data_IF_559944589949
#
_entry.id   IF_559944589949
#
_cell.length_a   1.000
_cell.length_b   1.000
_cell.length_c   1.000
_cell.angle_alpha   90.00
_cell.angle_beta   90.00
_cell.angle_gamma   90.00
#
_symmetry.space_group_name_H-M   'P 1'
#
loop_
_entity.id
_entity.type
_entity.pdbx_description
1 polymer ?
#
# COMPACT_ATOMS: atom_id res chain seq x y z
N UNK A 1 -5.99 3.38 23.61
CA UNK A 1 -6.83 4.24 23.50
C UNK A 1 -7.99 4.45 23.11
N UNK A 2 -9.13 4.93 23.53
CA UNK A 2 -10.53 5.47 23.39
C UNK A 2 -10.21 7.00 22.80
N UNK A 3 -10.96 7.16 21.84
CA UNK A 3 -11.22 8.29 20.90
C UNK A 3 -12.19 8.01 19.97
N UNK A 4 -13.02 9.49 20.09
CA UNK A 4 -13.86 9.51 19.59
C UNK A 4 -13.47 10.45 17.99
N UNK A 5 -13.94 10.03 16.83
CA UNK A 5 -13.20 10.15 15.56
C UNK A 5 -14.05 10.20 14.79
N UNK A 6 -14.99 11.15 13.88
CA UNK A 6 -16.23 11.17 13.08
C UNK A 6 -15.51 10.77 11.33
N UNK A 7 -15.85 9.33 11.07
CA UNK A 7 -15.61 9.06 10.03
C UNK A 7 -17.18 8.33 8.97
N UNK A 8 -16.70 8.71 7.66
CA UNK A 8 -17.86 8.60 6.89
C UNK A 8 -17.93 7.12 6.88
N UNK A 9 -19.34 6.76 6.73
CA UNK A 9 -20.00 5.67 7.19
C UNK A 9 -20.14 4.83 6.07
N UNK A 10 -20.13 5.36 4.70
CA UNK A 10 -20.37 4.47 3.48
C UNK A 10 -18.09 4.16 3.49
N UNK A 11 -17.54 4.87 3.65
CA UNK A 11 -16.24 4.55 3.22
C UNK A 11 -15.45 3.42 4.50
N UNK A 12 -16.33 3.54 5.65
CA UNK A 12 -16.19 2.56 6.52
C UNK A 12 -17.02 1.07 6.06
N UNK A 13 -17.54 0.84 5.75
CA UNK A 13 -18.87 0.03 5.44
C UNK A 13 -18.13 -0.38 4.10
N UNK A 14 -17.34 0.11 3.05
CA UNK A 14 -16.73 -0.48 2.23
C UNK A 14 -15.18 -1.01 2.41
N UNK A 15 -14.55 -0.09 3.29
CA UNK A 15 -13.28 -0.86 4.01
C UNK A 15 -13.34 -2.40 4.97
N UNK A 16 -14.70 -2.34 5.76
CA UNK A 16 -15.12 -3.42 6.32
C UNK A 16 -15.47 -4.91 5.21
N UNK A 17 -16.42 -4.04 4.25
CA UNK A 17 -16.77 -5.40 3.12
C UNK A 17 -15.27 -5.65 2.39
N UNK A 18 -14.42 -4.86 1.88
CA UNK A 18 -12.85 -4.96 1.03
C UNK A 18 -12.02 -5.96 1.89
N UNK A 19 -11.91 -5.68 3.76
CA UNK A 19 -11.11 -6.15 4.29
C UNK A 19 -11.92 -7.94 4.62
N UNK A 20 -13.38 -8.09 4.65
CA UNK A 20 -13.68 -9.15 5.28
C UNK A 20 -13.64 -8.96 6.50
N UNK A 21 -13.97 -7.82 7.07
CA UNK A 21 -13.73 -7.54 8.59
C UNK A 21 -15.54 -7.34 9.53
N UNK A 22 -15.31 -7.26 10.62
CA UNK A 22 -16.57 -7.84 11.20
C UNK A 22 -17.36 -6.39 12.11
N UNK A 23 -16.06 -5.57 12.44
CA UNK A 23 -16.19 -4.82 13.52
C UNK A 23 -15.44 -3.63 13.01
N UNK A 24 -16.10 -2.66 12.71
CA UNK A 24 -15.20 -1.06 13.20
C UNK A 24 -14.32 -1.11 13.59
N UNK A 25 -13.96 -1.66 14.55
CA UNK A 25 -12.69 -1.29 15.21
C UNK A 25 -11.50 -2.32 14.88
N UNK A 26 -11.63 -3.60 14.15
CA UNK A 26 -10.94 -4.47 13.48
C UNK A 26 -10.50 -3.29 11.98
N UNK A 27 -11.62 -3.36 11.47
CA UNK A 27 -11.48 -2.00 10.57
C UNK A 27 -10.66 -1.29 10.59
N UNK A 28 -10.59 -0.64 11.28
CA UNK A 28 -9.42 0.99 11.81
C UNK A 28 -7.76 0.40 12.36
N UNK A 29 -7.87 -0.53 13.01
CA UNK A 29 -7.06 -1.16 13.62
C UNK A 29 -5.75 -2.00 12.36
N UNK A 30 -6.74 -2.75 11.57
CA UNK A 30 -6.43 -3.51 10.17
C UNK A 30 -5.72 -2.28 9.19
N UNK A 31 -6.60 -1.38 8.86
CA UNK A 31 -5.90 -0.07 8.00
C UNK A 31 -4.81 0.88 8.21
N UNK A 32 -4.43 0.87 9.70
CA UNK A 32 -3.75 1.70 10.68
C UNK A 32 -2.56 0.79 10.68
N UNK A 33 -2.33 -0.66 10.68
CA UNK A 33 -1.25 -1.34 10.12
C UNK A 33 -0.81 -1.33 9.14
N UNK A 34 -1.46 -1.32 7.99
CA UNK A 34 -1.44 -1.26 6.73
C UNK A 34 -0.69 -0.18 6.16
N UNK A 35 -1.46 1.14 6.76
CA UNK A 35 -0.91 2.00 6.53
C UNK A 35 0.57 2.55 6.83
N UNK A 36 1.25 1.93 8.53
CA UNK A 36 2.23 2.08 8.63
C UNK A 36 3.36 1.34 8.09
N UNK A 37 2.53 -0.19 7.40
CA UNK A 37 3.63 -1.30 6.55
C UNK A 37 3.62 -0.53 5.22
N UNK A 38 2.74 0.64 4.46
CA UNK A 38 2.96 1.10 3.58
C UNK A 38 3.91 2.12 3.79
N UNK A 39 4.37 2.99 4.55
CA UNK A 39 4.74 4.00 5.05
C UNK A 39 6.24 3.93 4.69
N UNK A 40 6.22 2.84 6.07
CA UNK A 40 7.91 1.37 6.03
C UNK A 40 8.24 1.28 4.44
N UNK A 41 7.57 0.68 3.97
CA UNK A 41 8.35 0.51 2.59
C UNK A 41 8.80 1.37 1.62
N UNK A 42 7.74 2.36 1.55
CA UNK A 42 8.05 3.55 0.95
C UNK A 42 9.70 3.84 1.09
N UNK A 43 9.57 4.39 2.68
CA UNK A 43 11.38 4.53 3.29
C UNK A 43 11.87 3.63 2.59
N UNK A 44 12.00 2.99 2.50
CA UNK A 44 13.23 1.58 2.43
C UNK A 44 13.42 1.98 1.06
N UNK A 45 12.23 1.82 0.11
CA UNK A 45 12.20 2.72 -1.28
C UNK A 45 13.29 3.60 -1.60
N UNK A 46 12.97 4.69 -0.80
CA UNK A 46 13.33 5.62 -1.07
C UNK A 46 15.16 6.04 -0.57
N UNK A 47 15.59 4.96 0.71
CA UNK A 47 16.66 4.72 0.81
C UNK A 47 17.38 3.36 -0.28
N UNK A 48 17.15 2.81 -1.31
CA UNK A 48 17.74 2.14 -2.12
C UNK A 48 17.89 2.88 -3.52
N UNK A 49 17.27 4.39 -3.57
CA UNK A 49 18.01 5.13 -4.53
C UNK A 49 19.59 5.35 -4.17
N UNK A 50 20.25 5.22 -5.50
CA UNK A 50 21.30 5.50 -5.48
C UNK A 50 22.22 4.31 -5.15
N UNK A 51 21.99 3.24 -4.42
CA UNK A 51 22.31 2.35 -3.81
C UNK A 51 22.31 0.85 -4.67
N UNK A 52 21.34 0.98 -5.78
CA UNK A 52 20.74 -0.17 -6.83
C UNK A 52 21.82 0.33 -8.17
N UNK A 53 23.14 -0.83 -8.28
CA UNK A 53 23.53 -0.62 -9.48
C UNK A 53 22.79 -1.31 -10.78
N UNK A 54 22.37 -1.10 -11.58
CA UNK A 54 21.88 -1.38 -13.03
C UNK A 54 22.85 -2.84 -13.76
N UNK A 55 22.71 -3.44 -13.84
CA UNK A 55 23.44 -4.43 -14.92
C UNK A 55 23.35 -3.55 -16.23
N UNK A 56 24.41 -3.05 -16.83
CA UNK A 56 24.28 -2.42 -18.28
C UNK A 56 23.78 -2.88 -18.99
N UNK A 57 23.92 -4.48 -19.16
CA UNK A 57 23.08 -4.96 -20.04
C UNK A 57 21.27 -5.35 -20.43
N UNK A 58 21.06 -4.32 -19.08
CA UNK A 58 19.66 -4.83 -18.68
C UNK A 58 19.12 -3.48 -19.37
N UNK A 59 18.04 -3.92 -20.13
CA UNK A 59 17.40 -3.15 -21.07
C UNK A 59 15.90 -3.27 -21.10
N UNK A 60 15.27 -2.51 -19.70
CA UNK A 60 13.87 -2.07 -19.67
C UNK A 60 12.92 -1.97 -20.32
N UNK A 61 12.98 -1.57 -21.72
CA UNK A 61 12.65 -1.08 -22.76
C UNK A 61 12.04 -2.64 -23.35
N UNK A 62 12.54 -3.49 -23.74
CA UNK A 62 12.36 -4.85 -24.05
C UNK A 62 11.23 -5.14 -23.30
N UNK A 63 10.70 -5.04 -22.32
CA UNK A 63 9.67 -5.84 -21.59
C UNK A 63 8.51 -4.81 -22.13
N UNK A 64 8.59 -3.44 -22.12
CA UNK A 64 7.60 -2.86 -22.39
C UNK A 64 6.82 -2.94 -24.26
N UNK A 65 7.59 -3.29 -24.90
CA UNK A 65 7.89 -3.69 -25.99
C UNK A 65 6.44 -4.95 -26.45
N UNK A 66 6.39 -5.59 -25.12
CA UNK A 66 5.59 -6.93 -25.78
C UNK A 66 4.25 -7.34 -25.49
N UNK A 67 3.53 -6.04 -25.21
CA UNK A 67 2.19 -5.92 -25.52
C UNK A 67 1.25 -5.13 -25.90
N UNK A 68 1.39 -4.67 -26.96
CA UNK A 68 0.13 -4.24 -27.94
C UNK A 68 -0.13 -4.78 -29.32
N UNK A 69 -0.83 -6.02 -28.81
CA UNK A 69 -1.81 -6.89 -29.98
C UNK A 69 -2.61 -7.17 -29.30
#
# INVERSE_FOLDING_TARGET
>A
MRTNIEIDDKLMQEAMKSGGLKTKKETVEAALKAFNRQRKSQRKILELFGKIEFDPAYDHRKMRESKIK
#
